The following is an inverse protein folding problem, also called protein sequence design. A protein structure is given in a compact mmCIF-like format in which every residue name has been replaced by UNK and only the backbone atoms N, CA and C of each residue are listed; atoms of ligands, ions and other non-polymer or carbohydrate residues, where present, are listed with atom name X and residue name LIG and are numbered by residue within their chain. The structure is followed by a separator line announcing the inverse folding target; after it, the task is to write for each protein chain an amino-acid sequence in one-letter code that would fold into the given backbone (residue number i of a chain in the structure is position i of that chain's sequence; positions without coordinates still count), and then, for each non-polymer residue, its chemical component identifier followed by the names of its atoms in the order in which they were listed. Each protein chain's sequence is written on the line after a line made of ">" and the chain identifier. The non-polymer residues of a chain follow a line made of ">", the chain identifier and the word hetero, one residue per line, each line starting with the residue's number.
data_IF_214297714198
#
_entry.id   IF_214297714198
#
_cell.length_a   1.000
_cell.length_b   1.000
_cell.length_c   1.000
_cell.angle_alpha   90.00
_cell.angle_beta   90.00
_cell.angle_gamma   90.00
#
_symmetry.space_group_name_H-M   'P 1'
#
loop_
_entity.id
_entity.type
_entity.pdbx_description
1 polymer ?
#
# COMPACT_ATOMS: atom_id res chain seq x y z
N UNK A 1 16.51 -2.78 -29.43
CA UNK A 1 14.78 -2.55 -29.65
C UNK A 1 14.21 -4.09 -29.57
N UNK A 2 13.50 -4.43 -29.18
CA UNK A 2 12.90 -5.34 -28.76
C UNK A 2 12.32 -6.17 -29.81
N UNK A 3 12.53 -6.97 -29.87
CA UNK A 3 12.31 -8.05 -31.64
C UNK A 3 10.66 -8.41 -30.95
N UNK A 4 10.15 -8.35 -29.83
CA UNK A 4 8.48 -8.43 -29.66
C UNK A 4 8.14 -6.87 -29.95
N UNK A 5 8.47 -5.87 -29.97
CA UNK A 5 7.63 -4.79 -30.88
C UNK A 5 7.87 -4.88 -32.57
N UNK A 6 8.47 -5.81 -32.99
CA UNK A 6 8.75 -5.40 -34.61
C UNK A 6 8.01 -6.67 -34.78
N UNK A 7 7.34 -7.73 -33.83
CA UNK A 7 7.12 -8.97 -34.45
C UNK A 7 6.09 -8.68 -35.64
N UNK A 8 4.90 -8.43 -35.35
CA UNK A 8 3.98 -8.15 -35.97
C UNK A 8 4.52 -7.58 -37.83
N UNK A 9 5.52 -7.02 -38.10
CA UNK A 9 5.86 -6.98 -39.12
C UNK A 9 6.78 -7.59 -39.72
N UNK A 10 7.75 -8.80 -38.60
CA UNK A 10 8.24 -9.40 -38.84
C UNK A 10 7.67 -11.11 -39.14
N UNK A 11 6.66 -11.45 -39.57
CA UNK A 11 5.66 -12.66 -40.32
C UNK A 11 7.46 -14.00 -40.54
N UNK A 12 7.14 -14.78 -39.89
CA UNK A 12 8.12 -16.13 -40.45
C UNK A 12 9.72 -15.82 -39.61
N UNK A 13 10.27 -15.04 -38.86
CA UNK A 13 11.45 -15.04 -37.73
C UNK A 13 10.78 -15.98 -37.00
N UNK A 14 11.95 -16.95 -36.69
CA UNK A 14 12.24 -17.41 -34.83
C UNK A 14 12.04 -16.51 -34.18
N UNK A 15 11.59 -17.11 -33.26
CA UNK A 15 11.98 -16.20 -31.50
C UNK A 15 13.11 -16.40 -30.99
N UNK A 16 13.57 -15.20 -30.68
CA UNK A 16 15.41 -15.77 -30.17
C UNK A 16 15.58 -15.91 -29.33
N UNK A 17 14.67 -16.56 -28.19
CA UNK A 17 14.80 -17.29 -27.05
C UNK A 17 14.36 -18.73 -27.17
N UNK A 18 15.11 -19.77 -26.77
CA UNK A 18 14.56 -21.06 -26.81
C UNK A 18 13.97 -21.49 -25.90
N UNK A 19 12.70 -22.41 -26.06
CA UNK A 19 11.87 -23.02 -25.19
C UNK A 19 11.99 -23.02 -23.54
N UNK A 20 11.85 -22.39 -23.24
CA UNK A 20 12.00 -23.25 -21.27
C UNK A 20 12.91 -21.58 -20.99
N UNK A 21 13.49 -20.63 -21.61
CA UNK A 21 13.83 -19.51 -21.00
C UNK A 21 13.58 -19.09 -19.76
N UNK A 22 12.43 -18.78 -19.99
CA UNK A 22 11.40 -17.75 -18.94
C UNK A 22 10.60 -18.84 -18.48
N UNK A 23 11.13 -19.81 -18.40
CA UNK A 23 9.70 -21.13 -17.38
C UNK A 23 9.72 -20.75 -15.99
N UNK A 24 10.74 -20.11 -15.44
CA UNK A 24 10.25 -20.03 -13.85
C UNK A 24 10.08 -18.96 -13.62
N UNK A 25 10.12 -17.72 -14.65
CA UNK A 25 9.57 -16.51 -14.47
C UNK A 25 7.75 -16.90 -14.47
N UNK A 26 7.86 -17.61 -15.34
CA UNK A 26 6.06 -17.72 -15.84
C UNK A 26 5.41 -19.26 -14.67
N UNK A 27 6.13 -19.90 -14.00
CA UNK A 27 5.62 -20.66 -12.79
C UNK A 27 4.72 -19.62 -11.46
N UNK A 28 5.33 -18.35 -11.49
CA UNK A 28 4.26 -18.05 -10.17
C UNK A 28 2.99 -17.54 -10.95
N UNK A 29 2.93 -17.91 -12.51
CA UNK A 29 1.47 -17.28 -12.97
C UNK A 29 0.73 -18.86 -13.38
N UNK A 30 0.15 -19.86 -12.80
CA UNK A 30 -0.34 -20.94 -13.54
C UNK A 30 -1.29 -20.79 -14.13
N UNK A 31 -2.29 -19.66 -13.93
CA UNK A 31 -3.48 -19.42 -14.08
C UNK A 31 -3.04 -19.23 -15.74
N UNK A 32 -2.11 -18.03 -15.91
CA UNK A 32 -1.90 -17.37 -17.16
C UNK A 32 -1.64 -18.62 -17.80
N UNK A 33 -0.77 -19.86 -17.28
CA UNK A 33 0.09 -20.72 -18.59
C UNK A 33 -1.01 -21.59 -18.96
N UNK A 34 -2.30 -21.71 -18.11
CA UNK A 34 -3.50 -22.48 -18.91
C UNK A 34 -4.20 -21.70 -19.95
N UNK A 35 -4.25 -20.12 -19.90
CA UNK A 35 -5.31 -19.33 -20.63
C UNK A 35 -3.96 -19.05 -21.46
N UNK A 36 -2.56 -19.82 -22.03
CA UNK A 36 -1.56 -19.27 -22.74
C UNK A 36 -1.71 -20.73 -23.82
N UNK A 37 -2.07 -20.77 -25.18
CA UNK A 37 -2.37 -21.49 -26.04
C UNK A 37 -0.88 -21.32 -27.54
N UNK A 38 -0.02 -22.12 -27.50
CA UNK A 38 0.80 -21.68 -28.37
C UNK A 38 0.33 -22.10 -29.68
N UNK A 39 -0.55 -22.37 -30.15
CA UNK A 39 -0.95 -22.49 -31.40
C UNK A 39 -2.07 -21.53 -31.90
N UNK A 40 -2.37 -20.59 -31.00
CA UNK A 40 -2.96 -19.37 -30.75
C UNK A 40 -2.48 -17.89 -30.95
N UNK A 41 -0.90 -18.26 -30.87
CA UNK A 41 0.51 -17.83 -30.82
C UNK A 41 1.22 -17.72 -31.92
N UNK A 42 1.25 -18.80 -33.26
CA UNK A 42 2.19 -19.10 -33.94
C UNK A 42 3.09 -20.29 -33.54
N UNK A 43 2.60 -21.08 -32.87
CA UNK A 43 3.28 -21.89 -32.95
C UNK A 43 5.07 -21.47 -31.10
N UNK A 44 4.59 -20.57 -31.08
CA UNK A 44 5.25 -19.90 -29.34
C UNK A 44 5.11 -20.57 -27.78
N UNK A 45 5.70 -21.15 -27.43
CA UNK A 45 5.91 -21.76 -26.49
C UNK A 45 5.93 -20.40 -25.07
N UNK A 46 4.82 -20.41 -24.35
CA UNK A 46 4.85 -19.05 -23.22
C UNK A 46 6.36 -18.96 -22.74
N UNK A 47 6.75 -20.10 -22.13
CA UNK A 47 8.14 -19.85 -21.73
C UNK A 47 9.36 -19.33 -23.18
N UNK A 48 8.97 -19.11 -23.50
CA UNK A 48 10.40 -18.11 -24.36
C UNK A 48 9.26 -17.43 -24.86
N UNK A 49 8.19 -16.01 -24.07
CA UNK A 49 8.47 -14.98 -23.96
C UNK A 49 8.40 -14.17 -22.63
N UNK A 50 9.37 -12.98 -22.62
CA UNK A 50 9.35 -12.37 -21.61
C UNK A 50 8.36 -12.03 -20.57
N UNK A 51 8.51 -12.28 -19.40
CA UNK A 51 7.39 -11.41 -18.49
C UNK A 51 6.92 -9.85 -18.88
N UNK A 52 8.03 -9.19 -19.35
CA UNK A 52 7.41 -7.92 -19.18
C UNK A 52 8.03 -7.48 -20.80
N UNK A 53 7.47 -8.46 -21.95
CA UNK A 53 7.36 -8.57 -23.30
C UNK A 53 6.00 -7.29 -23.90
N UNK A 54 6.46 -6.26 -24.25
CA UNK A 54 5.26 -5.57 -24.63
C UNK A 54 5.17 -5.82 -26.44
N UNK A 55 4.37 -7.05 -25.82
CA UNK A 55 3.55 -7.75 -27.04
C UNK A 55 2.28 -8.41 -27.00
N UNK A 56 1.12 -7.79 -27.85
CA UNK A 56 -0.29 -8.66 -27.71
C UNK A 56 -0.19 -10.00 -28.05
N UNK A 57 -0.32 -10.98 -26.96
CA UNK A 57 -0.79 -12.35 -27.23
C UNK A 57 -2.29 -12.63 -26.79
N UNK A 58 -2.15 -14.00 -28.30
CA UNK A 58 -3.96 -13.98 -27.79
C UNK A 58 -3.68 -14.90 -26.38
N UNK A 59 -4.90 -15.21 -25.75
CA UNK A 59 -4.89 -15.65 -24.88
C UNK A 59 -6.50 -16.55 -24.84
N UNK A 60 -7.36 -17.18 -23.69
CA UNK A 60 -8.12 -18.12 -24.24
C UNK A 60 -8.65 -18.53 -22.81
N UNK A 61 -9.53 -17.76 -22.08
CA UNK A 61 -10.27 -17.86 -20.48
C UNK A 61 -11.39 -19.46 -20.82
N UNK A 62 -11.29 -20.01 -19.56
CA UNK A 62 -11.72 -21.48 -19.48
C UNK A 62 -13.07 -21.42 -19.82
N UNK A 63 -13.83 -20.09 -20.56
CA UNK A 63 -15.07 -20.32 -20.65
C UNK A 63 -15.24 -20.16 -22.46
N UNK A 64 -13.88 -20.29 -22.88
CA UNK A 64 -13.74 -20.36 -24.16
C UNK A 64 -13.10 -18.87 -24.91
N UNK A 65 -13.92 -17.83 -24.28
CA UNK A 65 -13.55 -16.45 -24.72
C UNK A 65 -11.93 -16.32 -25.33
N UNK A 66 -11.33 -15.86 -26.79
CA UNK A 66 -10.37 -15.20 -26.65
C UNK A 66 -9.93 -14.03 -27.08
N UNK A 67 -8.73 -13.31 -26.32
CA UNK A 67 -8.70 -11.79 -26.60
C UNK A 67 -7.22 -11.68 -26.08
N UNK A 68 -6.65 -10.64 -26.43
CA UNK A 68 -5.47 -10.33 -26.91
C UNK A 68 -4.90 -8.97 -25.51
N UNK A 69 -4.22 -9.55 -25.03
CA UNK A 69 -3.35 -8.31 -24.11
C UNK A 69 -1.41 -8.69 -24.20
N UNK A 70 -0.63 -8.31 -23.35
CA UNK A 70 0.45 -8.01 -23.05
C UNK A 70 0.94 -9.05 -21.78
N UNK A 71 2.11 -9.27 -21.95
CA UNK A 71 2.43 -10.02 -20.59
C UNK A 71 1.97 -9.46 -19.59
N UNK A 72 2.47 -8.01 -19.39
CA UNK A 72 2.37 -7.32 -18.04
C UNK A 72 0.86 -7.14 -17.89
N UNK A 73 -0.09 -6.82 -18.61
CA UNK A 73 -1.66 -6.30 -18.52
C UNK A 73 -2.33 -7.74 -18.22
N UNK A 74 -1.58 -9.00 -17.90
CA UNK A 74 -2.52 -10.58 -18.28
C UNK A 74 -1.77 -10.60 -16.61
N UNK A 75 -0.50 -9.91 -16.22
CA UNK A 75 0.04 -9.79 -14.99
C UNK A 75 -0.31 -9.03 -13.49
N UNK A 76 -0.73 -8.12 -14.32
CA UNK A 76 -0.93 -6.76 -13.55
C UNK A 76 -2.44 -6.38 -13.16
N UNK A 77 -3.64 -7.26 -13.63
CA UNK A 77 -4.97 -7.50 -13.90
C UNK A 77 -5.15 -6.93 -12.23
N UNK A 78 -6.44 -5.72 -11.89
CA UNK A 78 -7.57 -6.37 -10.85
C UNK A 78 -7.69 -7.77 -10.39
N UNK A 79 -7.36 -8.04 -9.05
CA UNK A 79 -7.56 -9.44 -8.89
C UNK A 79 -6.48 -10.16 -8.57
N UNK A 80 -5.10 -10.05 -8.51
CA UNK A 80 -3.92 -10.47 -7.96
C UNK A 80 -4.45 -11.37 -6.74
N UNK A 81 -5.22 -11.07 -5.93
CA UNK A 81 -5.51 -12.02 -4.68
C UNK A 81 -6.56 -12.86 -4.82
N UNK A 82 -7.42 -12.64 -6.15
CA UNK A 82 -8.17 -14.07 -6.67
C UNK A 82 -7.53 -14.92 -7.53
N UNK A 83 -7.05 -15.88 -7.09
CA UNK A 83 -6.50 -17.02 -7.15
C UNK A 83 -7.22 -17.83 -7.95
N UNK A 84 -8.61 -17.37 -8.33
CA UNK A 84 -9.20 -18.15 -9.59
C UNK A 84 -10.06 -17.43 -10.43
N UNK A 85 -9.40 -15.93 -10.71
CA UNK A 85 -10.31 -15.42 -11.57
C UNK A 85 -9.85 -15.31 -12.92
N UNK A 86 -9.56 -15.90 -14.26
CA UNK A 86 -9.07 -15.92 -15.76
C UNK A 86 -9.76 -14.31 -15.77
N UNK A 87 -8.94 -13.06 -16.07
CA UNK A 87 -9.22 -12.35 -16.57
C UNK A 87 -9.76 -12.53 -17.80
N UNK A 88 -10.97 -12.36 -18.44
CA UNK A 88 -11.12 -12.21 -19.52
C UNK A 88 -12.20 -11.00 -19.66
N UNK A 89 -11.69 -10.31 -21.09
CA UNK A 89 -12.23 -8.96 -20.56
C UNK A 89 -14.34 -9.02 -20.70
N UNK A 90 -14.47 -9.90 -21.55
CA UNK A 90 -15.92 -10.46 -21.65
C UNK A 90 -16.59 -11.16 -20.50
N UNK A 91 -15.97 -11.71 -19.83
CA UNK A 91 -16.21 -12.31 -18.74
C UNK A 91 -16.38 -11.77 -17.56
N UNK A 92 -15.35 -10.23 -17.60
CA UNK A 92 -15.45 -9.54 -16.80
C UNK A 92 -16.52 -8.37 -16.62
N UNK A 93 -17.09 -8.37 -17.96
CA UNK A 93 -18.21 -7.64 -18.71
C UNK A 93 -19.25 -8.41 -18.28
N UNK A 94 -19.08 -9.56 -18.17
CA UNK A 94 -20.78 -10.29 -17.84
C UNK A 94 -20.67 -10.28 -16.10
N UNK A 95 -19.59 -10.04 -15.70
CA UNK A 95 -19.74 -10.13 -14.40
C UNK A 95 -19.83 -8.95 -13.77
N UNK A 96 -20.03 -7.90 -14.25
CA UNK A 96 -20.91 -6.64 -14.09
C UNK A 96 -22.03 -7.08 -13.57
N UNK A 97 -22.73 -5.93 -12.09
CA UNK A 97 -23.91 -6.01 -12.12
C UNK A 97 -24.78 -5.21 -12.99
N UNK A 98 -25.23 -5.97 -14.24
CA UNK A 98 -26.21 -5.00 -14.97
C UNK A 98 -27.09 -4.28 -13.94
N UNK A 99 -27.28 -2.95 -14.29
CA UNK A 99 -28.52 -2.38 -13.59
C UNK A 99 -29.52 -3.21 -14.41
N UNK A 100 -30.52 -3.76 -13.47
CA UNK A 100 -32.12 -4.32 -13.71
C UNK A 100 -32.71 -3.10 -14.00
N UNK A 101 -33.16 -2.79 -14.77
CA UNK A 101 -34.42 -2.10 -15.55
C UNK A 101 -35.41 -2.61 -14.93
N UNK A 102 -35.95 -2.24 -13.67
CA UNK A 102 -37.02 -2.95 -13.26
C UNK A 102 -38.15 -1.82 -14.10
N UNK A 103 -38.99 -2.63 -15.03
CA UNK A 103 -39.95 -1.87 -16.04
C UNK A 103 -40.88 -0.86 -14.85
N UNK A 104 -41.27 0.34 -15.00
CA UNK A 104 -42.26 0.36 -13.98
C UNK A 104 -42.88 -0.06 -12.62
N UNK A 105 -41.90 -0.35 -11.78
CA UNK A 105 -42.07 -1.32 -10.53
C UNK A 105 -41.12 0.52 -9.42
N UNK A 106 -42.64 1.11 -9.49
CA UNK A 106 -42.97 2.14 -8.07
C UNK A 106 -41.43 2.21 -7.28
N UNK A 107 -40.60 3.39 -7.63
CA UNK A 107 -39.51 3.96 -7.14
C UNK A 107 -39.29 3.60 -5.61
N UNK A 108 -39.16 2.25 -4.98
CA UNK A 108 -39.09 2.37 -3.39
C UNK A 108 -38.37 3.45 -3.25
N UNK A 109 -38.43 4.35 -2.47
CA UNK A 109 -38.02 5.33 -1.91
C UNK A 109 -36.82 5.13 -1.37
N UNK A 110 -35.49 6.00 -2.31
CA UNK A 110 -33.87 5.48 -1.68
C UNK A 110 -34.30 5.53 -0.31
N UNK A 111 -33.80 5.16 0.66
CA UNK A 111 -33.57 5.72 1.75
C UNK A 111 -32.19 6.67 1.81
N UNK A 112 -32.32 8.18 2.12
CA UNK A 112 -31.64 9.29 2.09
C UNK A 112 -30.60 8.58 2.67
N UNK A 113 -29.36 8.64 1.46
CA UNK A 113 -28.06 8.96 1.48
C UNK A 113 -27.35 9.69 2.83
N UNK A 114 -26.89 9.13 4.22
CA UNK A 114 -27.33 9.70 5.10
C UNK A 114 -25.83 10.98 4.96
N UNK A 115 -26.24 11.90 5.11
CA UNK A 115 -25.14 13.19 5.11
C UNK A 115 -23.68 12.56 5.23
N UNK A 116 -23.23 12.70 4.18
CA UNK A 116 -21.16 12.58 4.58
C UNK A 116 -21.38 12.93 5.81
N UNK A 117 -20.44 12.58 6.97
CA UNK A 117 -20.33 13.12 8.48
C UNK A 117 -19.41 14.42 7.74
N UNK A 118 -20.08 15.83 8.59
CA UNK A 118 -19.21 16.52 8.87
C UNK A 118 -17.88 16.72 9.14
N UNK A 119 -16.92 17.55 8.18
CA UNK A 119 -15.51 17.51 8.64
C UNK A 119 -14.93 18.43 10.19
N UNK A 120 -14.30 18.26 10.82
CA UNK A 120 -13.99 18.45 12.05
C UNK A 120 -13.41 19.98 11.64
N UNK A 121 -14.04 21.02 11.98
CA UNK A 121 -14.01 22.69 11.56
C UNK A 121 -12.91 23.03 12.37
N UNK A 122 -11.99 22.59 13.14
CA UNK A 122 -10.91 22.63 14.24
C UNK A 122 -9.34 22.50 13.64
N UNK A 123 -9.48 21.68 12.73
CA UNK A 123 -7.90 21.80 11.86
C UNK A 123 -7.83 23.01 11.47
N UNK A 124 -6.69 23.71 11.91
CA UNK A 124 -6.15 25.17 11.10
C UNK A 124 -6.34 25.16 9.69
N UNK A 125 -6.00 26.04 8.92
CA UNK A 125 -5.72 25.73 7.10
C UNK A 125 -4.33 26.22 7.29
N UNK A 126 -3.67 25.01 6.90
CA UNK A 126 -2.07 24.68 6.85
C UNK A 126 -2.28 24.30 5.35
N UNK A 127 -0.75 24.55 4.75
CA UNK A 127 -0.01 23.37 3.65
C UNK A 127 -0.16 22.11 4.18
N UNK A 128 -0.30 21.12 3.50
CA UNK A 128 -0.51 19.59 3.55
C UNK A 128 1.55 19.18 3.77
N UNK A 129 1.42 18.27 5.05
CA UNK A 129 2.69 17.89 5.54
C UNK A 129 3.56 18.96 6.94
N UNK A 130 2.52 20.21 6.71
CA UNK A 130 2.93 21.05 7.97
C UNK A 130 2.35 20.11 9.43
N UNK A 131 3.40 20.35 10.13
CA UNK A 131 3.19 19.67 11.69
C UNK A 131 2.86 20.81 12.71
N UNK A 132 2.05 20.51 13.47
CA UNK A 132 1.43 21.62 14.47
C UNK A 132 0.95 21.05 15.44
N UNK A 133 0.29 22.01 16.67
CA UNK A 133 -0.02 21.10 18.02
C UNK A 133 -1.63 21.50 17.63
N UNK A 134 -2.61 20.31 17.74
CA UNK A 134 -3.67 20.06 17.56
C UNK A 134 -4.73 20.01 18.76
N UNK A 135 -5.66 20.77 19.23
CA UNK A 135 -6.57 20.45 19.90
C UNK A 135 -7.58 19.30 19.57
N UNK A 136 -7.83 18.79 19.01
CA UNK A 136 -8.52 17.16 18.45
C UNK A 136 -7.12 16.09 18.85
N UNK A 137 -5.89 16.38 18.66
CA UNK A 137 -5.07 15.11 19.01
C UNK A 137 -5.04 14.54 20.09
N UNK A 138 -5.73 12.89 20.67
CA UNK A 138 -6.39 12.26 21.68
C UNK A 138 -4.71 12.51 22.73
N UNK A 139 -4.94 12.14 23.91
CA UNK A 139 -3.80 11.94 24.79
C UNK A 139 -3.43 11.17 24.77
N UNK A 140 -1.57 10.64 24.73
CA UNK A 140 -0.81 9.71 25.00
C UNK A 140 -1.75 8.87 25.68
N UNK A 141 -1.77 6.99 25.08
CA UNK A 141 -3.20 6.13 25.85
C UNK A 141 -1.88 5.25 26.63
N UNK A 142 -0.97 5.57 26.75
CA UNK A 142 -0.24 4.64 27.78
C UNK A 142 1.01 5.54 28.53
N UNK A 143 1.12 4.47 29.34
CA UNK A 143 2.47 4.67 30.11
C UNK A 143 4.20 4.26 29.44
N UNK A 144 3.93 3.23 28.87
CA UNK A 144 4.82 3.06 27.89
C UNK A 144 5.23 4.12 26.67
N UNK A 145 4.05 4.45 26.23
CA UNK A 145 4.61 5.53 24.81
C UNK A 145 4.91 6.68 26.04
N UNK A 146 4.34 7.37 27.04
CA UNK A 146 5.03 8.34 28.16
C UNK A 146 6.63 7.81 27.81
N UNK A 147 7.18 7.18 28.64
CA UNK A 147 8.27 6.21 28.65
C UNK A 147 9.47 6.62 27.57
N UNK A 148 8.31 6.19 26.18
CA UNK A 148 8.99 6.28 24.76
C UNK A 148 9.90 7.86 24.69
N UNK A 149 8.85 8.21 24.92
CA UNK A 149 8.84 9.88 24.45
C UNK A 149 9.50 10.68 25.32
N UNK A 150 9.73 10.11 26.49
CA UNK A 150 10.28 11.04 27.34
C UNK A 150 11.94 10.26 27.45
N UNK A 151 12.34 9.35 26.98
CA UNK A 151 13.28 8.68 26.89
C UNK A 151 14.31 9.33 25.34
N UNK A 152 13.29 9.73 24.37
CA UNK A 152 13.67 9.86 23.08
C UNK A 152 14.05 11.69 23.25
N UNK A 153 13.24 11.98 24.04
CA UNK A 153 13.11 13.58 24.36
C UNK A 153 14.81 13.85 25.02
N UNK A 154 14.97 13.10 25.79
CA UNK A 154 16.42 12.73 26.89
C UNK A 154 17.68 13.00 25.87
N UNK A 155 17.45 12.30 24.39
CA UNK A 155 18.81 12.15 23.45
C UNK A 155 18.47 12.88 22.13
N UNK A 156 17.68 13.00 21.54
CA UNK A 156 16.81 13.53 20.40
C UNK A 156 16.17 15.36 20.49
N UNK A 157 16.90 16.58 20.18
CA UNK A 157 15.53 17.50 20.03
C UNK A 157 14.70 17.51 19.58
N UNK A 158 13.29 17.49 19.75
CA UNK A 158 12.12 17.63 19.54
C UNK A 158 10.81 18.52 20.30
N UNK A 159 10.06 19.21 19.59
CA UNK A 159 8.83 19.61 20.38
C UNK A 159 7.93 18.77 20.58
N UNK A 160 7.64 18.06 22.14
CA UNK A 160 7.15 17.44 22.25
C UNK A 160 5.31 17.36 22.08
N UNK A 161 5.16 18.97 22.21
CA UNK A 161 3.64 19.65 21.81
C UNK A 161 3.21 19.30 20.48
N UNK A 162 3.95 19.38 19.35
CA UNK A 162 3.53 19.42 18.39
C UNK A 162 3.33 17.46 17.54
N UNK A 163 1.73 17.96 17.98
CA UNK A 163 0.95 15.97 18.05
C UNK A 163 0.56 16.08 16.73
N UNK A 164 0.24 16.81 15.58
CA UNK A 164 -0.38 16.13 14.51
C UNK A 164 0.19 16.55 12.85
N UNK A 165 -0.14 16.12 12.38
CA UNK A 165 0.79 16.38 10.30
C UNK A 165 -1.23 16.90 9.72
N UNK A 166 -0.70 18.07 8.92
CA UNK A 166 -2.00 18.41 8.66
C UNK A 166 -2.24 17.45 6.90
N UNK A 167 -3.03 16.73 6.64
CA UNK A 167 -3.49 15.95 5.28
C UNK A 167 -3.87 16.64 4.50
N UNK A 168 -3.81 15.92 2.99
CA UNK A 168 -4.58 16.89 1.76
C UNK A 168 -5.93 16.06 1.91
N UNK A 169 -6.26 14.94 2.10
CA UNK A 169 -7.87 13.84 2.17
C UNK A 169 -8.06 13.83 3.44
N UNK A 170 -8.98 13.91 4.03
CA UNK A 170 -9.84 13.47 5.53
C UNK A 170 -9.45 12.03 5.77
N UNK A 171 -8.65 11.95 6.88
CA UNK A 171 -8.59 10.86 7.98
C UNK A 171 -9.47 10.92 8.77
N UNK A 172 -10.56 9.51 8.62
CA UNK A 172 -11.73 9.72 9.08
C UNK A 172 -12.61 11.14 8.93
N UNK A 173 -13.00 12.08 10.13
CA UNK A 173 -13.24 13.45 10.24
C UNK A 173 -12.71 14.05 10.03
N UNK A 174 -11.25 14.20 9.27
CA UNK A 174 -10.24 15.41 10.33
C UNK A 174 -9.24 15.36 9.15
N UNK A 175 -9.13 16.40 8.70
CA UNK A 175 -7.32 16.67 7.60
C UNK A 175 -6.52 16.78 8.05
N UNK A 176 -5.99 16.54 9.21
CA UNK A 176 -5.24 15.91 10.14
C UNK A 176 -4.97 14.43 10.49
N UNK A 177 -4.01 13.86 10.96
CA UNK A 177 -3.48 12.99 11.50
C UNK A 177 -2.26 13.10 12.87
N UNK A 178 -2.54 11.84 13.85
CA UNK A 178 -1.84 12.17 15.67
C UNK A 178 -0.65 11.36 15.20
N UNK A 179 0.27 11.27 14.91
CA UNK A 179 1.39 10.53 15.57
C UNK A 179 1.59 10.65 16.95
N UNK A 180 2.16 9.47 17.44
CA UNK A 180 2.48 9.86 19.22
C UNK A 180 3.75 10.41 19.21
N UNK A 181 4.68 10.45 17.98
CA UNK A 181 5.82 11.33 18.19
C UNK A 181 5.89 12.40 17.10
N UNK A 182 6.36 13.30 16.44
CA UNK A 182 6.13 14.32 15.86
C UNK A 182 7.99 14.46 15.88
N UNK A 183 8.75 14.48 14.45
CA UNK A 183 10.28 15.19 14.24
C UNK A 183 10.26 15.59 13.11
N UNK A 184 9.64 17.34 13.45
CA UNK A 184 8.74 18.15 12.33
C UNK A 184 9.95 18.25 11.14
N UNK A 185 11.70 18.23 11.89
CA UNK A 185 12.27 19.12 11.16
C UNK A 185 13.00 17.95 10.08
N UNK A 186 12.73 16.24 10.72
CA UNK A 186 13.34 15.50 10.12
C UNK A 186 11.92 14.77 9.42
N UNK A 187 10.75 15.28 9.47
CA UNK A 187 9.63 14.77 8.78
C UNK A 187 9.04 13.72 8.64
N UNK A 188 9.65 12.73 10.05
CA UNK A 188 9.20 11.54 10.42
C UNK A 188 8.05 11.39 11.94
N UNK A 189 7.26 10.67 11.66
CA UNK A 189 6.22 10.32 12.57
C UNK A 189 6.75 9.35 13.00
N UNK A 190 6.51 8.94 14.62
CA UNK A 190 6.79 7.79 15.24
C UNK A 190 5.39 7.13 15.39
N UNK A 191 4.90 5.87 15.43
CA UNK A 191 4.04 5.18 16.23
C UNK A 191 4.14 4.17 16.93
N UNK A 192 3.89 3.55 17.63
CA UNK A 192 4.11 2.83 19.20
C UNK A 192 2.67 1.70 18.90
N UNK A 193 2.70 0.84 18.87
CA UNK A 193 1.53 -0.39 18.42
C UNK A 193 2.15 -1.54 19.24
N UNK A 194 0.80 -2.01 20.06
CA UNK A 194 1.11 -2.77 20.99
C UNK A 194 -0.44 -3.62 20.55
N UNK A 195 -0.48 -4.72 21.13
CA UNK A 195 -1.32 -5.46 21.28
C UNK A 195 -2.88 -5.17 21.85
N UNK A 196 -2.44 -4.80 23.12
CA UNK A 196 -3.46 -4.25 24.12
C UNK A 196 -3.37 -5.59 24.94
N UNK A 197 -4.08 -4.85 25.75
CA UNK A 197 -4.52 -5.79 27.19
C UNK A 197 -5.27 -7.14 26.50
N UNK A 198 -6.39 -7.04 25.45
CA UNK A 198 -7.12 -8.00 25.30
C UNK A 198 -6.50 -8.86 23.77
N UNK A 199 -4.99 -8.15 22.94
CA UNK A 199 -4.41 -9.27 21.99
C UNK A 199 -5.37 -8.57 20.70
N UNK A 200 -6.36 -6.98 20.78
CA UNK A 200 -7.23 -7.25 19.67
C UNK A 200 -6.70 -5.78 18.99
N UNK A 201 -5.93 -5.07 19.62
CA UNK A 201 -5.18 -3.85 19.04
C UNK A 201 -4.04 -3.77 18.06
N UNK A 202 -4.45 -3.37 17.02
CA UNK A 202 -3.48 -2.53 15.76
C UNK A 202 -3.62 -4.51 15.40
N UNK A 203 -4.58 -5.59 15.13
CA UNK A 203 -4.65 -6.03 14.22
C UNK A 203 -6.31 -6.34 13.43
N UNK A 204 -5.83 -6.81 12.51
CA UNK A 204 -7.85 -7.03 11.49
C UNK A 204 -8.23 -5.48 10.91
N UNK A 205 -9.30 -5.03 11.36
CA UNK A 205 -9.75 -3.99 10.68
C UNK A 205 -9.17 -2.48 11.42
N UNK A 206 -8.31 -3.01 12.77
CA UNK A 206 -7.62 -2.00 13.41
C UNK A 206 -6.46 -1.58 12.35
N UNK A 207 -5.75 -2.25 12.44
CA UNK A 207 -4.66 -2.79 11.46
C UNK A 207 -4.87 -1.96 9.89
N UNK A 208 -5.91 -1.86 9.15
CA UNK A 208 -6.18 -1.56 8.35
C UNK A 208 -6.10 0.37 8.18
N UNK A 209 -6.61 0.59 9.62
CA UNK A 209 -6.84 2.02 9.83
C UNK A 209 -4.98 2.31 10.07
N UNK A 210 -4.59 2.07 10.46
CA UNK A 210 -2.94 2.50 10.52
C UNK A 210 -2.22 2.40 9.16
N UNK A 211 -2.68 0.90 8.44
CA UNK A 211 -1.70 1.42 7.00
C UNK A 211 -2.26 2.27 6.45
N UNK A 212 -3.85 3.03 6.33
CA UNK A 212 -4.53 4.27 5.95
C UNK A 212 -3.67 5.44 6.60
N UNK A 213 -3.31 5.39 7.94
CA UNK A 213 -2.36 6.58 8.92
C UNK A 213 -1.45 6.92 7.85
N UNK A 214 -0.21 5.98 7.66
CA UNK A 214 0.66 5.58 7.23
C UNK A 214 0.71 6.08 5.57
N UNK A 215 -0.18 5.80 5.24
CA UNK A 215 -0.70 6.19 3.13
C UNK A 215 -1.29 8.02 3.39
N UNK A 216 -1.51 8.58 4.81
CA UNK A 216 -1.85 9.58 4.07
C UNK A 216 -0.79 10.33 4.83
N UNK A 217 0.36 10.43 5.82
CA UNK A 217 1.30 10.66 6.19
C UNK A 217 2.17 10.51 5.39
N UNK A 218 2.56 9.58 4.18
CA UNK A 218 3.63 9.61 3.25
C UNK A 218 3.08 10.42 2.07
N UNK A 219 1.91 10.62 2.06
CA UNK A 219 1.33 11.46 0.84
C UNK A 219 1.10 12.55 1.30
N UNK A 220 1.57 13.38 2.47
CA UNK A 220 2.29 14.57 2.65
C UNK A 220 3.64 14.47 2.89
N UNK A 221 4.34 13.91 2.45
CA UNK A 221 5.88 13.64 2.63
C UNK A 221 6.22 13.62 3.60
N UNK A 222 5.80 13.19 4.98
CA UNK A 222 7.01 12.11 5.64
C UNK A 222 7.05 10.94 5.76
N UNK A 223 8.18 10.02 6.51
CA UNK A 223 8.11 9.00 6.35
C UNK A 223 7.44 8.43 7.82
N UNK A 224 7.17 7.50 7.83
CA UNK A 224 6.48 6.54 9.49
C UNK A 224 7.56 5.50 9.99
N UNK A 225 7.75 5.42 11.18
CA UNK A 225 8.76 4.61 12.17
C UNK A 225 7.25 3.68 12.84
N UNK A 226 6.87 2.58 12.50
CA UNK A 226 6.77 2.05 13.87
C UNK A 226 6.96 1.18 14.70
N UNK A 227 6.78 1.18 16.00
CA UNK A 227 7.37 0.48 16.82
C UNK A 227 6.35 -0.78 17.15
N UNK A 228 6.70 -1.78 16.69
CA UNK A 228 5.65 -2.98 16.63
C UNK A 228 6.16 -3.96 17.62
N UNK A 229 5.14 -3.93 19.11
CA UNK A 229 5.32 -4.68 19.98
C UNK A 229 4.60 -6.04 20.06
N UNK A 230 4.62 -7.01 21.07
CA UNK A 230 3.81 -8.38 21.07
C UNK A 230 3.00 -8.82 19.73
N UNK A 231 4.41 -9.25 19.24
CA UNK A 231 4.75 -10.08 18.07
C UNK A 231 3.80 -9.50 16.97
N UNK A 232 3.23 -8.34 16.62
CA UNK A 232 3.09 -7.60 15.77
C UNK A 232 3.99 -7.71 14.55
N UNK A 233 3.43 -8.15 13.40
CA UNK A 233 4.10 -7.93 12.06
C UNK A 233 4.21 -6.10 11.56
N UNK A 234 5.69 -6.14 10.80
CA UNK A 234 6.03 -4.80 9.93
C UNK A 234 5.08 -4.52 9.35
N UNK A 235 4.51 -3.60 9.21
CA UNK A 235 3.46 -2.86 8.08
C UNK A 235 4.24 -2.38 7.31
N UNK A 236 5.51 -1.49 7.36
CA UNK A 236 6.08 -0.42 6.18
C UNK A 236 7.96 -0.88 6.42
N UNK A 237 8.24 -0.05 5.44
CA UNK A 237 9.89 -0.73 5.21
C UNK A 237 11.17 -0.31 7.00
N UNK A 238 10.06 1.22 7.58
CA UNK A 238 10.77 1.38 8.85
C UNK A 238 10.59 0.73 10.27
N UNK A 239 9.75 -0.26 9.73
CA UNK A 239 8.42 -0.60 11.24
C UNK A 239 9.90 -1.61 12.14
N UNK A 240 9.87 -1.69 13.15
CA UNK A 240 10.59 -1.99 14.00
C UNK A 240 10.19 -3.11 14.95
N UNK A 241 10.30 -4.22 15.15
CA UNK A 241 9.72 -5.16 16.05
C UNK A 241 10.71 -5.25 17.37
N UNK A 242 9.98 -4.65 18.49
CA UNK A 242 10.50 -4.61 19.58
C UNK A 242 9.73 -5.09 21.08
N UNK A 243 10.91 -5.85 21.47
CA UNK A 243 9.76 -6.21 22.87
C UNK A 243 9.25 -5.68 24.01
N UNK A 244 10.54 -4.50 24.05
CA UNK A 244 9.89 -3.30 25.51
C UNK A 244 10.47 -2.31 24.94
N UNK A 245 10.28 -0.76 26.04
CA UNK A 245 11.03 0.42 25.65
C UNK A 245 13.01 0.02 26.31
N UNK A 246 13.85 0.04 25.78
CA UNK A 246 15.30 -0.09 26.45
C UNK A 246 15.76 0.94 25.35
N UNK A 247 16.84 1.69 26.52
CA UNK A 247 18.37 2.11 25.78
C UNK A 247 18.70 1.40 24.61
N UNK A 248 18.73 -0.19 24.11
CA UNK A 248 18.63 -0.69 22.82
C UNK A 248 17.77 -0.22 21.62
N UNK A 249 16.62 -0.45 21.98
CA UNK A 249 15.27 -0.03 21.47
C UNK A 249 15.50 1.65 21.01
N UNK A 250 15.54 2.39 21.93
CA UNK A 250 16.09 3.58 21.73
C UNK A 250 17.03 3.80 20.26
N UNK A 251 18.26 3.23 20.71
CA UNK A 251 19.45 3.09 19.74
C UNK A 251 18.95 2.85 18.59
N UNK A 252 18.01 1.78 18.50
CA UNK A 252 17.48 0.99 16.84
C UNK A 252 16.68 2.53 16.29
N UNK A 253 15.79 2.61 17.19
CA UNK A 253 15.08 4.01 16.29
C UNK A 253 15.75 4.95 16.11
N UNK A 254 17.12 5.83 16.75
CA UNK A 254 18.15 6.85 16.13
C UNK A 254 18.54 6.14 14.78
N UNK A 255 19.05 4.97 15.05
CA UNK A 255 19.66 4.62 13.90
C UNK A 255 18.89 4.18 12.64
N UNK A 256 17.60 3.75 12.67
CA UNK A 256 16.42 4.21 11.67
C UNK A 256 16.46 5.38 11.11
N UNK A 257 15.79 6.52 12.29
CA UNK A 257 16.03 7.99 11.21
C UNK A 257 17.17 8.17 10.81
N UNK A 258 18.76 7.68 11.00
CA UNK A 258 19.59 8.17 10.20
C UNK A 258 19.81 7.38 8.84
N UNK A 259 19.09 5.83 8.83
CA UNK A 259 18.66 5.44 8.08
C UNK A 259 17.66 6.34 6.76
N UNK A 260 16.62 6.58 7.33
CA UNK A 260 15.56 7.34 6.34
C UNK A 260 16.09 8.82 6.25
N UNK A 261 17.01 9.35 7.16
CA UNK A 261 17.38 10.82 6.51
C UNK A 261 18.80 11.59 6.63
N UNK A 262 19.59 10.44 6.74
CA UNK A 262 20.95 10.64 7.13
C UNK A 262 21.25 10.83 8.39
N UNK A 263 23.14 10.20 8.71
CA UNK A 263 23.27 10.23 9.88
C UNK A 263 24.21 12.23 10.03
N UNK A 264 24.63 12.49 9.31
CA UNK A 264 24.96 13.89 9.80
C UNK A 264 23.41 14.91 9.97
N UNK A 265 22.27 14.68 9.10
CA UNK A 265 20.91 15.90 9.64
C UNK A 265 20.70 15.21 11.02
N UNK A 266 20.17 13.42 11.44
CA UNK A 266 20.06 13.53 12.50
C UNK A 266 21.06 13.82 13.86
N UNK A 267 22.23 13.44 13.47
CA UNK A 267 23.22 13.44 14.20
C UNK A 267 23.21 15.22 14.77
N UNK A 268 23.21 16.32 13.83
CA UNK A 268 22.75 17.23 14.46
C UNK A 268 21.67 17.92 15.56
N UNK A 269 20.95 17.08 15.79
CA UNK A 269 20.02 17.05 16.91
C UNK A 269 19.56 16.05 18.06
N UNK A 270 21.08 15.19 18.01
CA UNK A 270 21.04 14.88 19.16
C UNK A 270 21.91 15.81 20.52
N UNK A 271 21.50 15.14 21.58
CA UNK A 271 22.02 15.85 22.90
C UNK A 271 23.27 15.33 23.33
#
# INVERSE_FOLDING_TARGET
>A
MQWWARRQFSRGRAVPYDVGTYRAGWAAYPELIRQYHPELNHGIALSQVPLAADVLLCWECPVGHRFAATPTEQRERPGQVRRRSAWCPECSALARPQPVVLGEARALPRKPRRPAPALCTKTPDLPTGTAFVSACAPRPASAAEGRLRAELGSLIEFDPAVNAVKVSRPFFRHTEVWPDIVFPELRVALEYDTVGRHGLEHVGKRQDADLRKDRALRAAGWEVIRIRTGKLEPLGPHDLALSSVSAKSIGRIIDELRAIRGALLVDAYLR
#
